data_IF_675538183213
#
_entry.id   IF_675538183213
#
_cell.length_a   1.000
_cell.length_b   1.000
_cell.length_c   1.000
_cell.angle_alpha   90.00
_cell.angle_beta   90.00
_cell.angle_gamma   90.00
#
_symmetry.space_group_name_H-M   'P 1'
#
loop_
_entity.id
_entity.type
_entity.pdbx_description
1 polymer ?
#
# COMPACT_ATOMS: atom_id res chain seq x y z
N UNK A 1 -13.87 10.44 -60.38
CA UNK A 1 -12.97 10.69 -59.57
C UNK A 1 -13.66 10.51 -57.73
N UNK A 2 -13.82 9.99 -57.21
CA UNK A 2 -14.97 9.81 -55.93
C UNK A 2 -13.93 10.25 -54.54
N UNK A 3 -14.73 10.97 -54.16
CA UNK A 3 -14.11 12.05 -53.10
C UNK A 3 -14.40 11.08 -52.26
N UNK A 4 -14.00 10.22 -51.08
CA UNK A 4 -14.41 9.53 -50.47
C UNK A 4 -14.44 10.81 -49.02
N UNK A 5 -15.40 10.74 -48.58
CA UNK A 5 -15.41 11.48 -47.42
C UNK A 5 -15.05 10.55 -46.04
N UNK A 6 -14.41 11.19 -45.70
CA UNK A 6 -13.41 10.54 -44.42
C UNK A 6 -14.67 11.09 -43.02
N UNK A 7 -15.50 9.88 -42.81
CA UNK A 7 -16.44 9.88 -41.27
C UNK A 7 -15.23 10.78 -40.59
N UNK A 8 -15.48 11.11 -39.46
CA UNK A 8 -15.31 12.10 -38.28
C UNK A 8 -14.97 10.85 -37.60
N UNK A 9 -13.88 10.76 -37.30
CA UNK A 9 -12.91 9.65 -36.06
C UNK A 9 -14.19 10.14 -35.09
N UNK A 10 -14.76 9.30 -34.56
CA UNK A 10 -15.49 9.43 -33.00
C UNK A 10 -14.76 9.48 -31.69
N UNK A 11 -15.24 11.26 -31.47
CA UNK A 11 -14.25 11.02 -29.90
C UNK A 11 -14.20 9.79 -29.24
N UNK A 12 -13.14 9.78 -29.11
CA UNK A 12 -12.72 8.90 -27.91
C UNK A 12 -13.83 9.16 -26.28
N UNK A 13 -14.43 8.60 -26.05
CA UNK A 13 -14.91 8.84 -24.62
C UNK A 13 -13.89 9.37 -23.92
N UNK A 14 -14.22 10.29 -22.90
CA UNK A 14 -12.69 10.82 -22.12
C UNK A 14 -12.83 9.42 -20.86
N UNK A 15 -11.52 9.48 -20.88
CA UNK A 15 -11.34 8.12 -18.81
C UNK A 15 -11.73 8.96 -17.99
N UNK A 16 -12.38 8.20 -17.48
CA UNK A 16 -13.31 8.05 -16.39
C UNK A 16 -12.69 7.83 -15.22
N UNK A 17 -11.87 7.49 -15.36
CA UNK A 17 -11.36 6.68 -14.39
C UNK A 17 -9.71 7.79 -13.65
N UNK A 18 -9.05 7.74 -14.83
CA UNK A 18 -7.75 8.55 -14.72
C UNK A 18 -7.24 10.02 -16.15
N UNK A 19 -6.57 10.30 -15.70
CA UNK A 19 -5.85 11.22 -16.69
C UNK A 19 -4.22 10.59 -17.73
N UNK A 20 -4.61 9.47 -17.50
CA UNK A 20 -3.53 9.29 -18.52
C UNK A 20 -3.96 8.94 -19.71
N UNK A 21 -2.75 9.16 -20.73
CA UNK A 21 -2.67 8.79 -22.38
C UNK A 21 -3.00 6.74 -22.35
N UNK A 22 -3.34 6.65 -23.65
CA UNK A 22 -3.28 4.64 -23.44
C UNK A 22 -2.57 4.42 -23.50
N UNK A 23 -1.35 5.38 -23.82
CA UNK A 23 0.31 4.67 -23.57
C UNK A 23 0.65 3.86 -22.71
N UNK A 24 0.14 5.16 -21.50
CA UNK A 24 0.79 5.47 -20.03
C UNK A 24 -0.18 3.96 -18.99
N UNK A 25 -1.50 4.24 -19.34
CA UNK A 25 -2.81 3.10 -19.88
C UNK A 25 -2.06 1.43 -19.75
N UNK A 26 -1.57 1.61 -20.92
CA UNK A 26 -1.20 0.13 -21.41
C UNK A 26 0.22 -0.35 -20.98
N UNK A 27 1.11 0.49 -20.00
CA UNK A 27 2.06 0.56 -20.03
C UNK A 27 1.97 0.41 -18.19
N UNK A 28 1.54 0.47 -18.13
CA UNK A 28 0.72 0.61 -16.33
C UNK A 28 -0.15 -0.56 -16.09
N UNK A 29 -0.75 -1.45 -17.26
CA UNK A 29 -1.65 -2.60 -17.00
C UNK A 29 -0.44 -3.98 -17.31
N UNK A 30 1.12 -3.88 -17.32
CA UNK A 30 1.58 -4.80 -17.02
C UNK A 30 1.76 -5.48 -15.92
N UNK A 31 1.20 -6.92 -16.23
CA UNK A 31 1.08 -8.23 -14.70
C UNK A 31 2.24 -7.88 -13.35
N UNK A 32 3.92 -7.12 -14.45
CA UNK A 32 4.75 -7.18 -13.57
C UNK A 32 5.60 -5.82 -14.19
N UNK A 33 6.32 -5.31 -12.86
CA UNK A 33 7.11 -4.25 -13.52
C UNK A 33 8.42 -4.31 -11.90
N UNK A 34 9.57 -3.55 -12.60
CA UNK A 34 10.46 -2.97 -11.74
C UNK A 34 10.39 -1.41 -11.38
N UNK A 35 10.34 -1.46 -10.01
CA UNK A 35 10.10 0.60 -9.36
C UNK A 35 11.45 0.64 -8.43
N UNK A 36 12.45 1.01 -8.78
CA UNK A 36 13.99 1.24 -7.71
C UNK A 36 13.70 2.35 -7.49
N UNK A 37 13.15 3.36 -6.34
CA UNK A 37 13.31 4.55 -6.00
C UNK A 37 14.78 4.82 -5.28
N UNK A 38 15.07 6.54 -5.37
CA UNK A 38 16.22 6.75 -5.46
C UNK A 38 16.16 6.34 -3.53
N UNK A 39 17.47 5.63 -3.44
CA UNK A 39 17.73 5.42 -1.40
C UNK A 39 17.33 6.67 -0.88
N UNK A 40 16.27 7.13 0.08
CA UNK A 40 15.89 8.05 0.64
C UNK A 40 17.17 8.24 2.10
N UNK A 41 17.35 9.19 1.93
CA UNK A 41 18.53 9.84 2.84
C UNK A 41 18.49 9.62 4.25
N UNK A 42 19.63 9.45 4.66
CA UNK A 42 19.75 7.99 5.95
C UNK A 42 19.32 8.56 7.34
N UNK A 43 19.15 9.89 7.62
CA UNK A 43 18.56 10.65 8.52
C UNK A 43 16.49 9.93 8.68
N UNK A 44 16.46 9.78 7.74
CA UNK A 44 14.40 9.65 7.36
C UNK A 44 14.43 7.80 7.16
N UNK A 45 15.07 7.26 7.90
CA UNK A 45 15.22 5.36 7.66
C UNK A 45 14.86 5.33 8.87
N UNK A 46 13.55 5.83 9.43
CA UNK A 46 13.65 5.50 11.05
C UNK A 46 12.16 3.92 11.16
N UNK A 47 11.36 4.02 10.29
CA UNK A 47 10.28 2.93 9.88
C UNK A 47 10.87 1.57 8.98
N UNK A 48 10.57 0.25 9.27
CA UNK A 48 10.42 -1.04 8.60
C UNK A 48 9.74 -0.88 7.78
N UNK A 49 9.93 -0.40 6.13
CA UNK A 49 9.12 -1.29 5.49
C UNK A 49 7.73 -0.76 5.39
N UNK A 50 7.86 0.58 4.78
CA UNK A 50 7.08 1.55 4.22
C UNK A 50 7.32 0.91 2.52
N UNK A 51 6.06 1.07 1.41
CA UNK A 51 6.38 1.19 0.24
C UNK A 51 6.99 2.49 0.04
N UNK A 52 7.40 2.61 -1.46
CA UNK A 52 8.13 3.89 -1.70
C UNK A 52 6.75 4.65 -2.12
N UNK A 53 7.40 6.17 -2.11
CA UNK A 53 6.32 6.98 -2.56
C UNK A 53 5.81 6.97 -4.19
N UNK A 54 6.91 6.85 -5.23
CA UNK A 54 6.49 6.30 -6.38
C UNK A 54 5.65 5.32 -6.80
N UNK A 55 5.77 4.40 -5.83
CA UNK A 55 4.82 3.37 -6.08
C UNK A 55 3.12 3.50 -6.03
N UNK A 56 3.08 4.43 -4.92
CA UNK A 56 1.32 4.68 -4.08
C UNK A 56 0.85 5.57 -5.24
N UNK A 57 2.41 6.74 -5.96
CA UNK A 57 2.21 7.90 -6.55
C UNK A 57 1.15 7.00 -7.95
N UNK A 58 2.22 6.22 -8.74
CA UNK A 58 1.40 5.42 -9.54
C UNK A 58 0.61 4.66 -9.74
N UNK A 59 -0.04 4.20 -8.71
CA UNK A 59 -1.58 3.33 -8.68
C UNK A 59 -2.64 4.86 -7.96
N UNK A 60 -2.33 5.98 -7.11
CA UNK A 60 -3.00 6.79 -7.40
C UNK A 60 -3.55 7.31 -8.35
N UNK A 61 -2.39 7.62 -9.26
CA UNK A 61 -2.32 7.98 -10.42
C UNK A 61 -3.18 7.57 -11.56
N UNK A 62 -3.57 6.10 -11.42
CA UNK A 62 -4.34 5.23 -11.92
C UNK A 62 -5.38 5.01 -11.16
N UNK A 63 -5.77 4.91 -10.68
CA UNK A 63 -7.12 4.88 -9.94
C UNK A 63 -7.81 6.12 -9.52
N UNK A 64 -7.40 6.84 -9.73
CA UNK A 64 -7.99 8.52 -9.10
C UNK A 64 -7.99 9.81 -10.58
N UNK A 65 -8.67 10.50 -10.13
CA UNK A 65 -8.87 12.28 -11.22
C UNK A 65 -8.00 13.16 -9.84
N UNK A 66 -8.06 14.08 -9.95
CA UNK A 66 -7.67 15.29 -9.18
C UNK A 66 -8.35 16.29 -8.41
N UNK A 67 -7.63 15.93 -6.89
CA UNK A 67 -8.62 16.29 -5.91
C UNK A 67 -9.67 15.21 -5.30
N UNK A 68 -9.88 13.76 -6.20
CA UNK A 68 -10.30 12.77 -5.17
C UNK A 68 -9.33 12.50 -3.86
N UNK A 69 -10.03 11.38 -3.27
CA UNK A 69 -9.40 10.89 -1.90
C UNK A 69 -9.19 9.77 -1.23
N UNK A 70 -7.43 9.73 -1.25
CA UNK A 70 -6.92 8.42 -0.51
C UNK A 70 -7.09 8.37 0.15
N UNK A 71 -6.98 6.92 0.52
CA UNK A 71 -6.91 6.46 1.97
C UNK A 71 -5.41 5.67 2.53
N UNK A 72 -4.94 5.53 3.55
CA UNK A 72 -4.21 4.41 4.39
C UNK A 72 -4.71 3.98 5.11
N UNK A 73 -5.32 3.20 5.86
CA UNK A 73 -5.32 2.58 7.66
C UNK A 73 -3.95 2.14 7.87
N UNK A 74 -2.87 2.33 7.37
CA UNK A 74 -1.87 1.34 8.10
C UNK A 74 -0.72 2.63 7.80
N UNK A 75 -0.88 3.75 7.99
CA UNK A 75 0.01 5.34 6.86
C UNK A 75 1.22 4.82 7.90
N UNK A 76 1.74 4.41 8.63
CA UNK A 76 2.88 4.76 9.20
C UNK A 76 3.92 5.72 9.20
N UNK A 77 4.60 5.60 8.46
CA UNK A 77 5.82 7.18 7.61
C UNK A 77 4.92 8.06 6.89
N UNK A 78 3.64 7.73 6.69
CA UNK A 78 2.97 8.48 5.26
C UNK A 78 3.49 8.81 4.13
N UNK A 79 4.04 7.78 3.32
CA UNK A 79 4.35 7.69 2.29
C UNK A 79 3.16 7.71 1.12
N UNK A 80 2.27 7.08 1.76
CA UNK A 80 0.81 7.53 0.44
C UNK A 80 0.52 9.17 0.56
N UNK A 81 0.12 9.72 1.69
CA UNK A 81 -0.51 11.30 1.48
C UNK A 81 0.77 11.84 0.91
N UNK A 82 2.17 11.68 1.21
CA UNK A 82 2.91 12.37 0.01
C UNK A 82 2.75 12.32 -1.16
N UNK A 83 2.58 10.59 -1.53
CA UNK A 83 2.42 10.77 -3.33
C UNK A 83 0.97 10.90 -3.54
N UNK A 84 -0.11 10.94 -2.48
CA UNK A 84 -1.62 11.71 -2.74
C UNK A 84 -1.17 13.49 -3.18
N UNK A 85 -0.32 13.60 -2.28
CA UNK A 85 -0.18 15.65 -2.30
C UNK A 85 0.43 15.96 -3.88
N UNK A 86 1.81 15.14 -4.28
CA UNK A 86 2.62 14.86 -5.08
C UNK A 86 1.91 14.82 -6.57
N UNK A 87 0.48 14.04 -6.48
CA UNK A 87 -0.17 13.80 -7.45
C UNK A 87 -1.44 14.53 -7.58
N UNK A 88 -1.67 15.99 -6.26
CA UNK A 88 -3.12 16.76 -6.49
C UNK A 88 -4.18 15.59 -6.19
N UNK A 89 -4.10 14.74 -5.18
CA UNK A 89 -5.19 14.33 -4.91
C UNK A 89 -5.48 14.37 -2.81
N UNK A 90 -6.53 14.73 -2.39
CA UNK A 90 -7.11 14.68 -0.70
C UNK A 90 -6.32 13.33 -0.43
N UNK A 91 -5.75 13.33 1.17
CA UNK A 91 -5.55 12.28 1.32
C UNK A 91 -6.01 11.78 3.14
N UNK A 92 -6.15 10.90 3.46
CA UNK A 92 -6.12 10.55 4.93
C UNK A 92 -5.78 8.91 4.79
N UNK A 93 -4.75 9.40 6.59
CA UNK A 93 -3.91 8.37 7.11
C UNK A 93 -4.18 7.88 8.51
N UNK A 94 -4.72 6.64 8.48
CA UNK A 94 -4.62 6.43 10.09
C UNK A 94 -3.39 5.41 10.37
N UNK A 95 -2.86 6.10 11.55
CA UNK A 95 -2.00 5.42 11.90
C UNK A 95 -2.30 4.89 13.63
N UNK A 96 -1.98 3.87 13.90
CA UNK A 96 -1.79 3.80 15.25
C UNK A 96 -0.84 4.26 16.35
N UNK A 97 0.23 4.26 15.72
CA UNK A 97 1.58 3.88 17.07
C UNK A 97 1.54 5.59 16.57
N UNK A 98 2.03 6.52 17.68
CA UNK A 98 1.96 7.78 17.85
C UNK A 98 3.16 8.07 17.77
N UNK A 99 4.46 7.30 17.68
CA UNK A 99 5.77 7.78 16.70
C UNK A 99 5.75 8.23 15.56
N UNK A 100 5.01 6.98 14.91
CA UNK A 100 4.75 7.17 13.42
C UNK A 100 3.65 7.97 12.84
N UNK A 101 3.22 8.42 13.39
CA UNK A 101 1.96 9.94 13.42
C UNK A 101 2.91 11.03 13.85
N UNK A 102 4.19 11.37 14.60
CA UNK A 102 4.53 12.39 14.55
C UNK A 102 5.70 12.36 13.33
N UNK A 103 6.29 11.24 12.87
CA UNK A 103 7.64 11.48 11.58
C UNK A 103 6.44 11.42 10.09
N UNK A 104 5.14 11.06 10.27
CA UNK A 104 4.44 11.35 8.90
C UNK A 104 4.11 12.72 9.29
N UNK A 105 3.78 13.64 10.25
CA UNK A 105 3.64 15.22 10.44
C UNK A 105 5.08 15.72 9.71
N UNK A 106 5.71 15.57 10.64
CA UNK A 106 7.16 16.41 10.02
C UNK A 106 7.59 15.80 8.62
N UNK A 107 7.39 14.88 7.91
CA UNK A 107 7.51 14.79 6.56
C UNK A 107 6.90 15.41 6.05
N UNK A 108 5.17 15.40 6.01
CA UNK A 108 4.57 16.05 5.58
C UNK A 108 4.67 17.57 5.68
N UNK A 109 4.98 18.30 6.80
CA UNK A 109 5.41 19.62 6.94
C UNK A 109 6.78 20.05 6.19
N UNK A 110 7.68 19.26 6.05
CA UNK A 110 8.93 19.41 5.41
C UNK A 110 8.52 19.39 3.72
N UNK A 111 7.38 18.79 2.95
CA UNK A 111 7.32 18.40 1.70
C UNK A 111 6.78 19.82 1.23
N UNK A 112 7.53 20.24 0.24
CA UNK A 112 7.77 21.62 -0.83
C UNK A 112 6.75 20.93 -2.03
N UNK A 113 6.70 19.77 -2.65
CA UNK A 113 6.31 19.86 -3.56
C UNK A 113 4.44 19.01 -3.35
N UNK A 114 4.10 19.25 -4.84
CA UNK A 114 2.92 19.00 -5.69
C UNK A 114 1.77 19.91 -5.27
N UNK A 115 0.76 19.43 -5.49
CA UNK A 115 -0.53 20.77 -5.18
C UNK A 115 -1.05 20.85 -3.81
N UNK A 116 -1.37 22.18 -3.38
CA UNK A 116 -2.23 22.30 -2.66
C UNK A 116 -3.53 21.46 -2.03
N UNK A 117 -3.40 20.38 -0.99
CA UNK A 117 -4.42 19.41 -0.95
C UNK A 117 -4.70 18.67 0.25
N UNK A 118 -5.29 18.83 0.86
CA UNK A 118 -5.30 18.42 1.90
C UNK A 118 -5.25 16.83 2.35
N UNK A 119 -4.33 16.78 3.46
CA UNK A 119 -3.91 15.65 3.99
C UNK A 119 -3.92 15.57 5.45
N UNK A 120 -4.88 14.44 5.92
CA UNK A 120 -5.22 14.65 7.10
C UNK A 120 -4.53 13.30 7.54
N UNK A 121 -3.72 13.55 8.68
CA UNK A 121 -3.54 12.42 9.50
C UNK A 121 -4.37 11.94 10.58
N UNK A 122 -5.14 10.94 11.02
CA UNK A 122 -5.43 10.69 12.24
C UNK A 122 -4.66 9.27 13.21
N UNK A 123 -4.13 9.61 14.44
CA UNK A 123 -3.98 8.46 15.53
C UNK A 123 -5.17 8.36 16.28
N UNK A 124 -5.61 6.82 15.28
CA UNK A 124 -7.01 5.75 15.83
C UNK A 124 -6.62 4.66 15.35
N UNK A 125 -7.54 3.35 15.96
CA UNK A 125 -7.62 2.03 15.51
C UNK A 125 -8.24 1.60 14.20
N UNK A 126 -7.79 1.37 13.20
CA UNK A 126 -8.53 1.08 11.67
C UNK A 126 -9.43 0.45 11.97
N UNK A 127 -9.61 -0.60 13.22
CA UNK A 127 -10.65 -1.50 13.24
C UNK A 127 -12.35 -0.56 13.38
N UNK A 128 -11.89 0.72 13.90
CA UNK A 128 -13.03 1.64 14.08
C UNK A 128 -12.74 3.15 12.74
N UNK A 129 -12.35 2.55 11.68
CA UNK A 129 -12.39 3.33 10.36
C UNK A 129 -13.39 4.35 10.18
N UNK A 130 -15.15 3.48 10.00
CA UNK A 130 -15.93 4.19 9.56
C UNK A 130 -16.37 5.52 10.54
N UNK A 131 -16.39 5.04 11.77
CA UNK A 131 -16.53 6.09 13.01
C UNK A 131 -15.81 6.96 13.27
N UNK A 132 -14.56 6.95 13.23
CA UNK A 132 -13.20 7.93 13.06
C UNK A 132 -13.47 8.54 11.61
N UNK A 133 -13.66 8.25 10.19
CA UNK A 133 -13.73 9.22 9.38
C UNK A 133 -15.08 10.13 9.76
N UNK A 134 -16.72 9.72 9.94
CA UNK A 134 -17.54 10.27 10.62
C UNK A 134 -17.45 11.10 11.42
N UNK A 135 -16.48 11.30 12.34
CA UNK A 135 -16.49 12.05 13.42
C UNK A 135 -15.60 13.26 13.15
N UNK A 136 -14.74 12.84 12.27
CA UNK A 136 -13.80 14.11 11.55
C UNK A 136 -14.39 14.89 10.25
N UNK A 137 -15.62 14.48 10.22
CA UNK A 137 -16.35 14.88 8.85
C UNK A 137 -15.91 14.95 7.34
N UNK A 138 -15.00 13.42 7.16
CA UNK A 138 -14.01 13.41 6.56
C UNK A 138 -15.38 12.49 5.07
N UNK A 139 -15.37 12.85 3.77
CA UNK A 139 -15.93 12.22 2.69
C UNK A 139 -15.79 10.88 2.62
N UNK A 140 -16.55 9.87 1.90
CA UNK A 140 -15.89 8.90 1.03
C UNK A 140 -14.96 8.92 0.27
N UNK A 141 -14.51 7.43 0.39
CA UNK A 141 -12.58 7.71 -0.14
C UNK A 141 -13.33 7.34 -1.41
N UNK A 142 -12.25 7.47 -2.66
CA UNK A 142 -12.37 7.18 -3.50
C UNK A 142 -11.10 6.00 -4.11
N UNK A 143 -10.40 5.95 -3.76
CA UNK A 143 -9.07 4.94 -3.54
C UNK A 143 -9.02 4.75 -1.80
N UNK A 144 -8.22 3.45 -2.07
CA UNK A 144 -7.19 2.64 -0.85
C UNK A 144 -6.54 2.11 -1.36
N UNK A 145 -4.90 2.52 -1.02
CA UNK A 145 -3.97 2.21 -0.80
C UNK A 145 -2.77 1.55 0.29
N UNK A 146 -2.44 0.58 0.46
CA UNK A 146 -1.73 0.80 1.90
C UNK A 146 -1.05 -1.29 2.01
N UNK A 147 0.12 -0.83 2.76
CA UNK A 147 1.09 -2.37 2.83
C UNK A 147 0.89 -2.28 4.48
N UNK A 148 -0.27 -3.40 4.70
CA UNK A 148 -0.26 -3.68 6.24
C UNK A 148 0.46 -4.66 7.32
N UNK A 149 0.52 -4.69 8.03
CA UNK A 149 1.88 -4.97 8.63
C UNK A 149 1.89 -6.87 8.12
N UNK A 150 3.23 -7.23 7.81
CA UNK A 150 3.10 -8.74 7.45
C UNK A 150 3.38 -9.73 8.78
N UNK A 151 2.85 -10.91 9.07
CA UNK A 151 2.19 -11.47 10.31
C UNK A 151 4.10 -11.87 10.48
N UNK A 152 4.49 -11.91 11.99
CA UNK A 152 5.65 -12.10 12.16
C UNK A 152 7.22 -11.74 11.53
N UNK A 153 6.73 -10.84 10.89
CA UNK A 153 7.91 -10.60 9.94
C UNK A 153 9.42 -9.52 10.66
N UNK A 154 8.65 -8.80 11.96
CA UNK A 154 9.85 -8.24 13.03
C UNK A 154 10.11 -9.07 14.01
N UNK A 155 9.62 -10.12 14.82
CA UNK A 155 10.19 -10.84 15.42
C UNK A 155 10.22 -11.96 15.70
N UNK A 156 11.64 -11.71 14.23
CA UNK A 156 12.52 -12.58 13.57
C UNK A 156 13.78 -12.09 13.90
N UNK A 157 14.40 -13.40 15.13
CA UNK A 157 15.64 -13.34 15.42
C UNK A 157 16.62 -13.59 14.72
N UNK A 158 17.08 -13.54 12.83
CA UNK A 158 18.31 -13.57 12.65
C UNK A 158 18.70 -12.58 12.25
N UNK A 159 20.04 -11.64 12.26
CA UNK A 159 20.68 -11.41 11.43
C UNK A 159 20.39 -10.09 11.08
N UNK A 160 18.83 -9.27 10.31
CA UNK A 160 18.56 -8.40 10.25
C UNK A 160 17.99 -7.44 11.51
N UNK A 161 17.69 -8.25 12.38
CA UNK A 161 17.62 -7.41 13.98
C UNK A 161 18.95 -6.85 14.63
N UNK A 162 19.70 -7.81 14.53
CA UNK A 162 21.80 -7.30 14.75
C UNK A 162 22.01 -5.99 13.95
N UNK A 163 21.49 -6.01 12.61
CA UNK A 163 21.63 -5.20 11.73
C UNK A 163 21.30 -4.11 12.02
N UNK A 164 19.98 -4.01 12.16
CA UNK A 164 19.18 -3.01 12.71
C UNK A 164 19.81 -2.22 13.98
N UNK A 165 19.26 -2.89 15.18
CA UNK A 165 19.97 -2.85 16.26
C UNK A 165 21.05 -1.73 16.53
N UNK A 166 22.33 -2.40 15.41
CA UNK A 166 23.81 -1.83 14.97
C UNK A 166 23.58 -0.76 14.39
N UNK A 167 22.39 -0.35 14.19
CA UNK A 167 22.18 1.48 13.15
C UNK A 167 20.95 1.74 13.73
N UNK A 168 20.34 1.31 14.94
CA UNK A 168 19.54 2.71 15.32
C UNK A 168 18.32 2.31 14.91
N UNK A 169 17.65 1.40 14.28
CA UNK A 169 16.58 1.64 12.86
C UNK A 169 15.60 0.55 14.24
N UNK A 170 14.03 0.63 14.37
CA UNK A 170 13.07 -0.21 14.75
C UNK A 170 13.43 -1.56 14.90
N UNK A 171 13.31 -2.06 16.03
CA UNK A 171 13.20 -3.49 15.98
C UNK A 171 11.61 -4.15 15.80
N UNK A 172 10.71 -3.11 16.28
CA UNK A 172 9.18 -3.84 16.78
C UNK A 172 8.56 -2.79 16.01
N UNK A 173 7.35 -2.56 15.58
CA UNK A 173 6.55 -2.09 14.99
C UNK A 173 6.08 -1.04 16.35
N UNK A 174 5.28 -1.41 17.08
CA UNK A 174 4.64 -1.23 18.46
C UNK A 174 4.95 -2.14 20.00
N UNK A 175 4.53 -1.84 20.77
CA UNK A 175 3.98 -2.36 22.25
C UNK A 175 2.47 -2.41 22.48
N UNK A 176 2.26 -1.69 21.15
CA UNK A 176 0.14 -1.68 21.43
C UNK A 176 -0.19 -2.68 21.48
N UNK A 177 -0.92 -3.59 21.97
CA UNK A 177 -1.84 -4.84 22.23
C UNK A 177 -2.63 -4.68 21.00
N UNK A 178 -3.24 -2.97 19.97
CA UNK A 178 -4.12 -2.74 19.72
C UNK A 178 -3.64 -3.10 17.74
N UNK A 179 -2.68 -2.91 17.97
CA UNK A 179 -1.35 -3.11 16.78
C UNK A 179 -1.56 -4.56 16.05
N UNK A 180 -1.96 -4.76 14.93
CA UNK A 180 -2.68 -6.30 14.41
C UNK A 180 -0.98 -7.10 14.34
N UNK A 181 0.00 -6.58 14.12
CA UNK A 181 1.29 -7.04 14.30
C UNK A 181 1.98 -7.83 15.30
N UNK A 182 1.03 -7.23 16.26
CA UNK A 182 1.59 -7.95 17.68
C UNK A 182 0.69 -9.25 17.57
N UNK A 183 -0.12 -9.85 16.46
CA UNK A 183 -0.92 -10.94 17.01
C UNK A 183 0.52 -12.06 16.98
N UNK A 184 0.41 -13.04 17.41
CA UNK A 184 1.22 -14.22 17.17
C UNK A 184 0.45 -15.44 16.43
N UNK A 185 -0.59 -15.61 16.10
CA UNK A 185 -1.31 -16.93 15.76
C UNK A 185 -1.87 -16.50 14.38
N UNK A 186 -1.48 -17.30 13.12
CA UNK A 186 -0.87 -16.65 12.14
C UNK A 186 -3.02 -16.09 11.45
N UNK A 187 -3.82 -17.20 11.67
CA UNK A 187 -4.91 -16.86 11.32
C UNK A 187 -5.85 -16.09 12.47
N UNK A 188 -5.50 -15.66 13.68
CA UNK A 188 -6.11 -14.69 14.20
C UNK A 188 -5.14 -13.02 13.86
N UNK A 189 -4.14 -13.18 13.22
CA UNK A 189 -3.92 -12.37 12.80
C UNK A 189 -4.59 -12.10 11.12
N UNK A 190 -4.97 -12.78 10.69
CA UNK A 190 -5.72 -12.42 9.17
C UNK A 190 -7.05 -12.27 9.43
N UNK A 191 -7.93 -12.91 10.36
CA UNK A 191 -9.38 -12.24 10.65
C UNK A 191 -9.20 -10.50 11.45
N UNK A 192 -7.85 -10.59 11.98
CA UNK A 192 -8.20 -8.82 12.77
C UNK A 192 -8.10 -8.21 11.47
N UNK A 193 -6.77 -8.81 9.91
CA UNK A 193 -6.44 -7.63 8.96
C UNK A 193 -7.94 -7.55 8.39
N UNK A 194 -8.50 -8.59 8.44
CA UNK A 194 -9.73 -8.77 7.40
C UNK A 194 -10.67 -7.89 8.45
N UNK A 195 -11.08 -7.82 9.67
CA UNK A 195 -11.77 -6.87 10.37
C UNK A 195 -11.58 -5.55 9.85
N UNK A 196 -10.02 -4.67 9.89
CA UNK A 196 -9.81 -3.43 9.22
C UNK A 196 -10.35 -3.15 7.68
N UNK A 197 -9.80 -4.77 6.87
CA UNK A 197 -10.01 -4.07 5.43
C UNK A 197 -12.09 -4.35 4.88
N UNK A 198 -12.97 -4.86 5.90
CA UNK A 198 -14.41 -4.49 6.59
C UNK A 198 -14.77 -2.98 6.62
N UNK A 199 -14.13 -2.33 7.27
CA UNK A 199 -14.00 -1.06 7.59
C UNK A 199 -13.80 0.36 6.42
N UNK A 200 -12.39 -0.15 5.72
CA UNK A 200 -12.03 0.15 4.61
C UNK A 200 -13.43 -0.50 3.15
N UNK A 201 -14.19 -1.46 2.99
CA UNK A 201 -15.14 -1.37 2.94
C UNK A 201 -16.10 -0.45 2.98
N UNK A 202 -16.20 -0.19 4.06
CA UNK A 202 -17.56 0.33 4.26
C UNK A 202 -17.28 2.15 3.46
N UNK A 203 -16.36 2.42 4.22
CA UNK A 203 -15.53 3.71 3.63
C UNK A 203 -15.15 3.95 2.12
N UNK A 204 -15.20 3.05 1.73
CA UNK A 204 -14.81 3.18 0.09
C UNK A 204 -16.62 3.64 -1.08
N UNK A 205 -15.92 4.42 -1.42
CA UNK A 205 -17.34 4.34 -2.78
C UNK A 205 -17.91 3.25 -3.68
N UNK A 206 -19.08 2.64 -3.65
CA UNK A 206 -19.21 2.06 -4.91
C UNK A 206 -18.26 2.37 -6.34
N UNK A 207 -17.55 1.39 -6.67
CA UNK A 207 -16.99 1.55 -8.01
C UNK A 207 -15.96 2.11 -7.61
N UNK A 208 -15.37 2.33 -6.36
CA UNK A 208 -13.87 2.33 -6.14
C UNK A 208 -12.86 1.31 -5.95
N UNK A 209 -11.46 1.53 -5.52
CA UNK A 209 -10.79 0.31 -5.51
C UNK A 209 -9.90 0.37 -4.24
N UNK A 210 -9.19 -0.84 -4.15
CA UNK A 210 -8.28 -1.01 -3.24
C UNK A 210 -7.26 -1.70 -3.87
N UNK A 211 -5.95 -1.53 -2.82
CA UNK A 211 -4.42 -2.30 -3.76
C UNK A 211 -4.23 -2.20 -2.10
N UNK A 212 -3.86 -3.53 -2.50
CA UNK A 212 -3.53 -3.98 -0.75
C UNK A 212 -1.46 -4.43 -1.36
N UNK A 213 -0.62 -3.84 -0.60
CA UNK A 213 0.68 -4.24 -1.46
C UNK A 213 1.30 -5.34 -0.01
N UNK A 214 1.50 -6.74 -0.47
CA UNK A 214 1.65 -7.44 0.44
C UNK A 214 2.87 -8.38 0.09
N UNK A 215 3.31 -9.56 0.73
CA UNK A 215 3.92 -10.98 0.63
C UNK A 215 3.78 -12.06 1.32
N UNK A 216 4.12 -12.87 0.50
CA UNK A 216 4.61 -13.87 1.61
C UNK A 216 5.13 -14.15 2.43
N UNK A 217 4.29 -15.09 3.63
CA UNK A 217 5.29 -14.52 5.04
C UNK A 217 6.52 -16.21 4.68
N UNK A 218 7.70 -16.86 5.47
CA UNK A 218 8.36 -17.86 5.65
C UNK A 218 8.63 -18.03 6.54
N UNK A 219 8.03 -18.71 7.87
CA UNK A 219 8.46 -18.82 9.24
C UNK A 219 8.56 -20.38 9.33
N UNK A 220 9.23 -20.70 10.57
CA UNK A 220 9.41 -21.86 11.32
C UNK A 220 9.47 -22.91 9.79
N UNK A 221 10.20 -23.14 8.93
CA UNK A 221 10.32 -23.99 7.61
C UNK A 221 9.09 -24.01 6.75
N UNK A 222 7.90 -23.29 7.03
CA UNK A 222 6.85 -22.89 6.20
C UNK A 222 6.86 -21.74 5.31
N UNK A 223 5.88 -22.55 4.27
CA UNK A 223 5.33 -21.07 3.76
C UNK A 223 3.99 -20.25 4.32
N UNK A 224 4.09 -19.57 4.49
CA UNK A 224 2.84 -18.84 4.84
C UNK A 224 2.54 -18.15 3.59
N UNK A 225 1.19 -18.27 3.08
CA UNK A 225 0.59 -17.82 1.65
C UNK A 225 0.10 -16.73 1.73
N UNK A 226 0.27 -15.41 2.80
CA UNK A 226 -0.35 -14.40 3.00
C UNK A 226 -0.91 -13.50 1.88
N UNK A 227 -0.79 -13.32 0.54
CA UNK A 227 -0.94 -12.33 -0.33
C UNK A 227 -2.18 -12.84 -0.55
N UNK A 228 -2.34 -14.47 -0.60
CA UNK A 228 -3.40 -15.21 -1.67
C UNK A 228 -4.25 -15.58 -0.21
N UNK A 229 -3.86 -15.85 0.48
CA UNK A 229 -5.29 -15.87 1.79
C UNK A 229 -5.84 -14.46 2.55
N UNK A 230 -5.30 -13.24 2.33
CA UNK A 230 -5.45 -11.71 2.19
C UNK A 230 -6.75 -11.75 0.82
N UNK A 231 -6.06 -12.09 -0.23
CA UNK A 231 -6.83 -11.99 -1.55
C UNK A 231 -8.29 -12.74 -1.46
N UNK A 232 -8.04 -13.74 -1.09
CA UNK A 232 -9.07 -14.87 -0.68
C UNK A 232 -10.25 -14.55 0.13
N UNK A 233 -9.92 -13.86 1.53
CA UNK A 233 -10.43 -13.54 2.78
C UNK A 233 -11.02 -12.20 2.41
N UNK A 234 -10.47 -11.23 1.41
CA UNK A 234 -10.80 -10.01 0.85
C UNK A 234 -12.38 -10.28 -0.13
N UNK A 235 -12.01 -11.04 -0.54
CA UNK A 235 -13.21 -11.23 -1.92
C UNK A 235 -14.22 -11.83 -1.44
N UNK A 236 -14.41 -11.85 -0.52
CA UNK A 236 -16.16 -11.92 0.43
C UNK A 236 -16.92 -11.44 -0.02
N UNK A 237 -16.27 -9.86 -0.16
CA UNK A 237 -17.20 -8.77 -0.41
C UNK A 237 -16.64 -7.58 -1.29
N UNK A 238 -15.11 -7.89 -1.52
CA UNK A 238 -14.77 -7.17 -2.78
C UNK A 238 -14.40 -7.93 -3.97
N UNK A 239 -14.66 -7.31 -4.94
CA UNK A 239 -14.31 -8.00 -6.33
C UNK A 239 -12.39 -8.15 -6.67
N UNK A 240 -12.04 -9.08 -6.69
CA UNK A 240 -10.90 -9.52 -7.33
C UNK A 240 -10.91 -8.77 -8.57
N UNK A 241 -9.47 -7.85 -9.12
CA UNK A 241 -9.53 -7.11 -10.40
C UNK A 241 -8.04 -7.72 -11.28
N UNK A 242 -6.95 -7.62 -10.03
CA UNK A 242 -5.89 -8.16 -10.94
C UNK A 242 -4.73 -8.29 -9.43
N UNK A 243 -3.68 -8.89 -10.25
CA UNK A 243 -2.43 -8.82 -9.28
C UNK A 243 -1.21 -8.56 -10.12
N UNK A 244 -0.68 -7.34 -9.51
CA UNK A 244 0.64 -7.08 -10.12
C UNK A 244 2.05 -7.38 -9.07
N UNK A 245 2.80 -8.04 -9.85
CA UNK A 245 3.90 -8.13 -9.42
C UNK A 245 5.27 -7.31 -9.07
N UNK A 246 5.44 -6.20 -7.83
CA UNK A 246 6.42 -5.52 -8.18
C UNK A 246 7.35 -5.90 -7.64
N UNK A 247 8.75 -6.30 -8.82
CA UNK A 247 9.76 -6.78 -8.36
C UNK A 247 11.25 -6.09 -8.08
N UNK A 248 11.69 -6.54 -7.46
CA UNK A 248 13.47 -5.62 -6.86
C UNK A 248 14.61 -6.60 -7.35
N UNK A 249 14.69 -6.18 -8.36
CA UNK A 249 16.11 -6.59 -8.88
C UNK A 249 17.07 -6.15 -8.41
N UNK A 250 17.19 -5.40 -7.31
CA UNK A 250 18.35 -4.61 -6.60
C UNK A 250 18.90 -5.83 -5.28
N UNK A 251 17.92 -6.55 -5.30
CA UNK A 251 17.98 -7.77 -3.85
C UNK A 251 19.69 -8.68 -3.97
N UNK A 252 20.79 -8.58 -3.09
CA UNK A 252 21.24 -9.11 -3.06
C UNK A 252 20.92 -10.80 -2.61
N UNK A 253 21.06 -11.72 -3.27
CA UNK A 253 20.90 -13.21 -3.24
C UNK A 253 21.56 -13.78 -2.02
N UNK A 254 20.59 -14.40 -1.54
CA UNK A 254 21.26 -15.21 -0.02
C UNK A 254 21.38 -16.41 -0.15
N UNK A 255 22.35 -17.39 -0.17
CA UNK A 255 22.50 -18.79 0.37
C UNK A 255 21.84 -19.73 1.21
N UNK A 256 20.23 -19.55 1.06
CA UNK A 256 19.64 -19.73 2.23
C UNK A 256 18.95 -21.36 1.27
N UNK A 257 19.42 -22.30 2.42
CA UNK A 257 19.13 -23.72 2.53
C UNK A 257 20.17 -24.62 1.49
N UNK A 258 21.13 -23.98 1.25
CA UNK A 258 22.29 -25.00 0.67
C UNK A 258 22.48 -25.75 0.79
N UNK A 259 22.79 -27.03 0.55
CA UNK A 259 22.93 -28.71 0.77
C UNK A 259 21.94 -29.00 2.05
N UNK A 260 20.91 -28.32 2.41
CA UNK A 260 19.62 -28.73 3.32
C UNK A 260 18.37 -28.56 3.06
N UNK A 261 17.92 -27.73 2.70
CA UNK A 261 16.63 -27.57 2.32
C UNK A 261 16.42 -26.77 1.14
N UNK A 262 14.86 -26.83 0.66
CA UNK A 262 14.82 -25.69 -0.74
C UNK A 262 14.39 -23.93 0.52
N UNK A 263 14.82 -22.84 0.08
CA UNK A 263 14.50 -21.92 0.87
C UNK A 263 14.56 -20.81 -0.25
N UNK A 264 13.43 -20.15 -0.90
CA UNK A 264 13.36 -19.74 -1.91
C UNK A 264 13.63 -17.60 -1.51
N UNK A 265 14.37 -17.28 -2.50
CA UNK A 265 15.23 -16.16 -2.23
C UNK A 265 13.97 -15.17 -3.15
N UNK A 266 13.01 -14.61 -1.70
CA UNK A 266 11.45 -13.84 -2.84
C UNK A 266 12.54 -12.35 -2.64
N UNK A 267 11.96 -12.12 -3.75
CA UNK A 267 12.33 -10.53 -4.43
C UNK A 267 11.27 -9.98 -4.71
N UNK A 268 10.44 -10.11 -4.45
CA UNK A 268 9.08 -9.39 -4.90
C UNK A 268 7.90 -8.96 -4.17
N UNK A 269 7.13 -8.65 -4.38
CA UNK A 269 5.74 -8.08 -3.46
C UNK A 269 4.92 -7.88 -4.31
N UNK A 270 3.21 -8.08 -4.20
CA UNK A 270 2.19 -8.33 -5.19
C UNK A 270 1.77 -7.19 -4.78
N UNK A 271 0.55 -6.33 -5.58
CA UNK A 271 0.03 -5.64 -5.60
C UNK A 271 -1.35 -5.97 -6.13
N UNK A 272 -2.18 -6.46 -4.77
CA UNK A 272 -3.32 -6.89 -4.84
C UNK A 272 -4.99 -6.24 -5.37
N UNK A 273 -5.20 -5.75 -6.09
CA UNK A 273 -6.38 -4.67 -6.78
C UNK A 273 -7.34 -5.48 -6.98
N UNK A 274 -8.19 -4.98 -5.68
CA UNK A 274 -9.96 -5.44 -5.82
C UNK A 274 -10.84 -4.09 -6.17
N UNK A 275 -11.95 -4.07 -6.10
CA UNK A 275 -13.11 -3.46 -6.51
C UNK A 275 -14.25 -3.66 -5.82
N UNK A 276 -14.77 -2.22 -5.22
CA UNK A 276 -16.39 -2.51 -4.61
C UNK A 276 -17.06 -2.45 -5.53
N UNK A 277 -18.19 -3.23 -5.27
CA UNK A 277 -18.88 -2.90 -6.69
C UNK A 277 -20.82 -2.82 -6.22
#
# INVERSE_FOLDING_TARGET
MSSAILEPKQRKQPNKLNHLTGKEWIKFTKSWFILNPPRRDKAKIVHPAGFPESLAKAFIEFFTKRGMWVLDPFLGTGSTLLAARAAGRNGVGIEINPRYVSISKERLSEYDGGEETRQVILKADSRHLAETLEKRGLPMIDFCITSPPYWNQLKRSSMRQRVREEKGWDTHYSDDAKDIGNIDEYHAFLEAQKTIFDQVFTVVKRGGYLVVVTNNVFAQGRLYPLAFETLTSLSEKWVPKDERIWLHDDKRLLPLGVYNAWVGNRSHHYCLILRKE
#
